data_IF_553967925145
#
_entry.id   IF_553967925145
#
_cell.length_a   1.000
_cell.length_b   1.000
_cell.length_c   1.000
_cell.angle_alpha   90.00
_cell.angle_beta   90.00
_cell.angle_gamma   90.00
#
_symmetry.space_group_name_H-M   'P 1'
#
loop_
_entity.id
_entity.type
_entity.pdbx_description
1 polymer ?
#
# COMPACT_ATOMS: atom_id res chain seq x y z
N UNK A 1 11.95 5.86 11.02
CA UNK A 1 13.35 4.90 10.51
C UNK A 1 14.54 5.32 10.27
N UNK A 2 15.32 4.60 10.02
CA UNK A 2 16.99 4.98 9.73
C UNK A 2 16.94 4.90 8.05
N UNK A 3 17.29 5.62 7.59
CA UNK A 3 17.55 5.21 5.98
C UNK A 3 18.27 3.88 5.53
N UNK A 4 18.76 3.53 5.59
CA UNK A 4 19.90 2.01 5.80
C UNK A 4 18.57 0.97 5.77
N UNK A 5 17.96 0.86 7.44
CA UNK A 5 16.53 0.29 7.34
C UNK A 5 15.84 0.25 6.34
N UNK A 6 15.29 1.09 6.26
CA UNK A 6 14.53 1.47 5.15
C UNK A 6 14.61 0.85 3.79
N UNK A 7 15.88 1.29 3.37
CA UNK A 7 16.43 0.54 2.00
C UNK A 7 16.34 -0.83 2.06
N UNK A 8 17.26 -1.38 3.17
CA UNK A 8 16.80 -2.92 3.59
C UNK A 8 15.78 -3.37 3.49
N UNK A 9 14.47 -2.73 3.73
CA UNK A 9 12.67 -3.24 3.92
C UNK A 9 12.68 -2.87 2.68
N UNK A 10 12.98 -2.15 2.06
CA UNK A 10 12.31 -2.15 0.27
C UNK A 10 12.70 -2.88 -0.59
N UNK A 11 14.27 -3.05 -0.03
CA UNK A 11 14.72 -4.34 -1.35
C UNK A 11 14.12 -5.51 -0.22
N UNK A 12 13.90 -5.90 0.77
CA UNK A 12 13.20 -7.30 1.28
C UNK A 12 11.73 -7.43 0.70
N UNK A 13 11.31 -7.00 0.83
CA UNK A 13 9.82 -6.21 0.47
C UNK A 13 9.57 -6.66 -1.12
N UNK A 14 10.36 -5.94 -2.13
CA UNK A 14 10.51 -5.70 -3.03
C UNK A 14 11.19 -7.53 -3.77
N UNK A 15 11.70 -7.94 -3.12
CA UNK A 15 12.33 -9.12 -3.68
C UNK A 15 11.39 -10.41 -3.25
N UNK A 16 10.24 -10.34 -2.33
CA UNK A 16 9.32 -11.24 -2.54
C UNK A 16 8.50 -11.56 -4.03
N UNK A 17 8.70 -10.51 -5.17
CA UNK A 17 7.77 -10.83 -6.16
C UNK A 17 9.01 -11.72 -7.10
N UNK A 18 9.98 -12.43 -6.63
CA UNK A 18 11.22 -13.19 -7.50
C UNK A 18 11.92 -11.94 -8.37
N UNK A 19 11.91 -11.03 -8.38
CA UNK A 19 12.57 -9.97 -8.72
C UNK A 19 14.16 -10.44 -8.74
N UNK A 20 15.45 -10.42 -9.49
CA UNK A 20 16.57 -9.74 -9.21
C UNK A 20 16.90 -8.50 -9.43
N UNK A 21 17.20 -8.62 -8.25
CA UNK A 21 18.07 -6.88 -7.86
C UNK A 21 19.48 -6.44 -8.43
N UNK A 22 20.05 -5.58 -8.77
CA UNK A 22 21.08 -5.13 -9.68
C UNK A 22 21.27 -4.21 -8.84
N UNK A 23 23.08 -3.99 -8.90
CA UNK A 23 23.51 -2.66 -8.14
C UNK A 23 23.07 -1.48 -8.13
N UNK A 24 22.46 -1.02 -9.30
CA UNK A 24 21.67 0.60 -9.58
C UNK A 24 20.33 0.41 -9.30
N UNK A 25 19.70 -0.84 -8.84
CA UNK A 25 18.59 -0.76 -7.39
C UNK A 25 18.75 -0.45 -6.75
N UNK A 26 19.91 -0.68 -5.74
CA UNK A 26 20.17 -0.19 -4.63
C UNK A 26 20.35 1.39 -4.11
N UNK A 27 21.08 2.24 -5.04
CA UNK A 27 20.90 3.33 -5.02
C UNK A 27 19.62 3.72 -5.42
N UNK A 28 18.58 3.35 -6.64
CA UNK A 28 17.33 3.87 -6.89
C UNK A 28 16.55 3.41 -5.36
N UNK A 29 16.67 2.32 -4.58
CA UNK A 29 16.29 2.07 -3.73
C UNK A 29 16.56 3.22 -2.51
N UNK A 30 17.59 3.93 -2.12
CA UNK A 30 18.01 4.37 -1.46
C UNK A 30 17.38 6.15 -1.51
N UNK A 31 17.36 6.40 -2.78
CA UNK A 31 16.77 7.96 -2.83
C UNK A 31 15.19 7.74 -2.97
N UNK A 32 14.73 6.61 -3.17
CA UNK A 32 13.28 6.26 -2.74
C UNK A 32 12.96 6.69 -1.55
N UNK A 33 13.33 5.79 -0.21
CA UNK A 33 13.57 6.12 0.97
C UNK A 33 13.50 7.49 1.31
N UNK A 34 14.63 8.02 1.03
CA UNK A 34 14.50 9.44 0.95
C UNK A 34 13.41 9.99 0.55
N UNK A 35 13.19 10.27 -0.49
CA UNK A 35 11.86 10.93 -1.69
C UNK A 35 10.52 10.49 -0.49
N UNK A 36 10.36 9.15 0.68
CA UNK A 36 9.85 8.82 1.34
C UNK A 36 9.66 9.26 2.89
N UNK A 37 10.64 10.23 3.09
CA UNK A 37 11.20 10.65 4.24
C UNK A 37 11.03 9.57 4.93
N UNK A 38 11.92 7.97 5.03
CA UNK A 38 12.11 7.09 5.88
C UNK A 38 10.81 6.85 6.65
N UNK A 39 9.91 6.93 6.24
CA UNK A 39 8.48 6.67 6.59
C UNK A 39 8.26 4.64 6.11
N UNK A 40 8.39 3.95 7.14
CA UNK A 40 8.26 3.16 6.99
C UNK A 40 6.81 2.17 5.98
N UNK A 41 6.13 2.23 6.34
CA UNK A 41 4.85 2.65 5.98
C UNK A 41 4.75 2.62 4.45
N UNK A 42 5.31 3.69 3.96
CA UNK A 42 4.90 4.42 2.28
C UNK A 42 5.84 3.00 1.71
N UNK A 43 7.36 2.77 2.91
CA UNK A 43 8.50 1.84 2.02
C UNK A 43 7.99 0.67 1.90
N UNK A 44 6.98 0.19 2.58
CA UNK A 44 5.98 -1.30 2.59
C UNK A 44 5.03 -1.26 1.55
N UNK A 45 4.36 -0.02 1.44
CA UNK A 45 3.75 -0.15 0.11
C UNK A 45 4.04 -0.05 -0.89
N UNK A 46 5.45 0.84 -1.00
CA UNK A 46 5.74 0.39 -2.34
C UNK A 46 6.80 -0.57 -2.86
N UNK A 47 7.21 -1.17 -1.77
CA UNK A 47 7.79 -2.61 -2.13
C UNK A 47 6.67 -3.65 -2.76
N UNK A 48 5.74 -4.19 -1.79
CA UNK A 48 4.44 -4.75 -2.10
C UNK A 48 4.18 -4.35 -3.46
N UNK A 49 3.78 -2.85 -3.82
CA UNK A 49 3.48 -2.67 -5.06
C UNK A 49 4.79 -3.60 -6.39
N UNK A 50 5.59 -3.02 -6.14
CA UNK A 50 6.98 -3.44 -7.19
C UNK A 50 6.86 -5.12 -6.68
N UNK A 51 7.22 -6.04 -6.22
CA UNK A 51 6.83 -7.36 -5.82
C UNK A 51 5.94 -7.79 -6.60
N UNK A 52 4.36 -7.48 -6.58
CA UNK A 52 3.46 -7.67 -7.22
C UNK A 52 2.82 -7.00 -8.45
N UNK A 53 3.55 -6.35 -9.19
CA UNK A 53 3.49 -6.01 -10.18
C UNK A 53 4.18 -6.77 -11.34
N UNK A 54 3.77 -7.12 -12.84
CA UNK A 54 4.75 -7.71 -13.48
C UNK A 54 5.72 -6.31 -14.01
N UNK A 55 7.59 -6.88 -14.26
CA UNK A 55 8.24 -5.89 -14.67
C UNK A 55 7.89 -4.47 -14.23
N UNK A 56 7.64 -4.21 -13.15
CA UNK A 56 7.96 -2.76 -12.30
C UNK A 56 9.13 -3.46 -11.47
N UNK A 57 9.94 -2.82 -11.80
CA UNK A 57 11.33 -2.34 -10.78
C UNK A 57 11.55 -1.05 -9.94
N UNK A 58 12.92 -1.24 -8.83
CA UNK A 58 12.48 -0.01 -8.10
C UNK A 58 12.81 1.24 -8.64
N UNK A 59 13.63 1.29 -9.99
CA UNK A 59 14.03 2.84 -10.86
C UNK A 59 12.42 3.01 -11.47
N UNK A 60 11.88 2.16 -11.84
CA UNK A 60 11.04 2.31 -12.61
C UNK A 60 9.69 2.80 -11.59
N UNK A 61 9.50 2.35 -10.41
CA UNK A 61 8.38 2.97 -9.60
C UNK A 61 9.02 4.47 -9.07
N UNK A 62 10.48 4.51 -8.51
CA UNK A 62 10.30 5.96 -8.66
C UNK A 62 10.30 6.80 -9.46
N UNK A 63 9.78 6.53 -10.88
CA UNK A 63 10.15 7.51 -11.79
C UNK A 63 8.56 7.68 -12.10
N UNK A 64 7.56 6.50 -11.11
CA UNK A 64 6.32 6.58 -11.46
C UNK A 64 5.72 7.88 -10.27
N UNK A 65 6.02 7.40 -8.87
CA UNK A 65 5.55 7.92 -7.82
C UNK A 65 5.71 10.11 -7.95
N UNK A 66 6.20 10.51 -8.25
CA UNK A 66 6.24 11.85 -8.79
C UNK A 66 5.02 12.42 -9.31
N UNK A 67 4.74 11.33 -10.35
CA UNK A 67 3.17 11.60 -10.85
C UNK A 67 2.34 11.25 -10.66
N UNK A 68 2.25 10.51 -9.70
CA UNK A 68 0.96 9.56 -8.67
C UNK A 68 0.61 10.86 -7.75
N UNK A 69 1.80 11.42 -7.39
CA UNK A 69 1.74 12.44 -6.32
C UNK A 69 1.26 13.64 -6.47
N UNK A 70 1.66 13.94 -7.78
CA UNK A 70 1.20 15.30 -7.80
C UNK A 70 -0.47 14.77 -8.59
N UNK A 71 -0.76 13.70 -9.40
CA UNK A 71 -2.68 13.57 -9.23
C UNK A 71 -2.93 13.48 -7.58
N UNK A 72 -2.52 13.07 -7.36
CA UNK A 72 -3.09 12.93 -5.55
C UNK A 72 -3.02 14.44 -5.35
N UNK A 73 -2.27 15.54 -5.08
CA UNK A 73 -1.91 16.79 -4.97
C UNK A 73 -3.22 17.45 -5.47
N UNK A 74 -3.32 17.43 -6.63
CA UNK A 74 -4.36 18.07 -7.50
C UNK A 74 -6.16 17.24 -7.03
N UNK A 75 -6.28 16.20 -6.96
CA UNK A 75 -7.58 15.62 -6.43
C UNK A 75 -7.83 16.17 -5.17
N UNK A 76 -6.93 16.54 -3.83
CA UNK A 76 -6.68 16.70 -2.86
C UNK A 76 -7.25 18.11 -2.79
N UNK A 77 -6.53 19.00 -3.54
CA UNK A 77 -6.96 20.52 -3.43
C UNK A 77 -8.31 20.81 -3.15
N UNK A 78 -9.51 20.17 -3.58
CA UNK A 78 -10.73 20.06 -3.90
C UNK A 78 -11.55 19.45 -2.28
N UNK A 79 -10.71 18.90 -1.37
CA UNK A 79 -10.97 18.35 0.17
C UNK A 79 -11.29 19.38 0.72
N UNK A 80 -12.17 19.17 1.91
CA UNK A 80 -11.96 20.28 3.05
C UNK A 80 -10.61 19.81 3.96
N UNK A 81 -10.55 21.45 4.96
CA UNK A 81 -9.31 21.45 4.89
C UNK A 81 -8.83 20.75 6.16
N UNK A 82 -10.12 19.54 6.76
CA UNK A 82 -10.35 18.90 7.96
C UNK A 82 -9.70 17.58 7.30
N UNK A 83 -9.69 17.22 5.88
CA UNK A 83 -9.54 16.13 5.28
C UNK A 83 -7.72 16.02 4.68
N UNK A 84 -7.38 17.39 4.41
CA UNK A 84 -6.05 17.77 3.98
C UNK A 84 -4.76 17.05 4.57
N UNK A 85 -4.52 15.90 4.01
CA UNK A 85 -3.27 15.45 4.31
C UNK A 85 -1.90 15.98 4.39
N UNK A 86 -1.10 16.28 5.26
CA UNK A 86 -0.02 17.19 6.15
C UNK A 86 1.42 15.83 4.94
N UNK A 87 2.43 16.60 4.98
CA UNK A 87 3.67 16.30 3.84
C UNK A 87 3.82 14.86 3.82
N UNK A 88 3.52 13.93 5.52
CA UNK A 88 4.53 12.94 5.61
C UNK A 88 2.71 12.43 5.71
N UNK A 89 1.12 12.41 5.44
CA UNK A 89 0.07 11.67 5.20
C UNK A 89 0.31 11.80 3.74
N UNK A 90 0.64 13.16 2.86
CA UNK A 90 0.24 12.77 1.19
C UNK A 90 1.64 12.36 0.98
N UNK A 91 2.48 11.62 1.47
CA UNK A 91 3.40 10.75 1.09
C UNK A 91 2.64 9.10 1.48
N UNK A 92 2.17 8.83 2.66
CA UNK A 92 2.07 7.75 2.72
C UNK A 92 0.52 7.26 1.97
N UNK A 93 -0.35 7.76 2.26
CA UNK A 93 -1.59 8.19 1.24
C UNK A 93 -1.70 7.79 -0.29
N UNK A 94 -0.28 8.45 -1.27
CA UNK A 94 -0.10 8.69 -2.29
C UNK A 94 0.87 7.04 -2.40
N UNK A 95 1.43 6.31 -1.97
CA UNK A 95 2.05 4.82 -2.29
C UNK A 95 0.70 3.69 -1.84
N UNK A 96 -0.19 4.24 -0.85
CA UNK A 96 -1.13 3.08 -0.34
C UNK A 96 -2.44 3.42 -1.34
N UNK A 97 -2.71 4.47 -2.17
CA UNK A 97 -3.52 4.64 -3.47
C UNK A 97 -3.30 3.84 -4.70
N UNK A 98 -1.46 4.15 -4.58
CA UNK A 98 -0.93 3.04 -5.85
C UNK A 98 -1.06 1.97 -5.70
N UNK A 99 -1.26 1.20 -4.53
CA UNK A 99 -1.05 -0.07 -4.40
C UNK A 99 -2.61 -0.49 -4.46
N UNK A 100 -3.53 0.40 -3.93
CA UNK A 100 -5.21 0.11 -3.80
C UNK A 100 -5.52 0.08 -5.07
N UNK A 101 -5.26 1.29 -6.28
CA UNK A 101 -5.28 0.56 -7.73
C UNK A 101 -4.89 -0.38 -8.28
N UNK A 102 -4.21 -1.34 -7.98
CA UNK A 102 -3.53 -2.63 -8.60
C UNK A 102 -4.48 -3.44 -7.68
N UNK A 103 -5.69 -3.44 -6.62
CA UNK A 103 -6.22 -4.55 -6.14
C UNK A 103 -7.55 -4.55 -7.36
N UNK A 104 -7.97 -5.97 -7.26
CA UNK A 104 -9.00 -6.39 -7.97
C UNK A 104 -10.64 -5.79 -7.22
N UNK A 105 -11.30 -6.03 -7.54
CA UNK A 105 -12.72 -5.21 -7.11
C UNK A 105 -13.18 -5.96 -6.26
N UNK A 106 -13.08 -7.15 -6.30
CA UNK A 106 -12.95 -8.49 -4.50
C UNK A 106 -12.63 -8.10 -3.63
N UNK A 107 -11.38 -7.74 -3.78
CA UNK A 107 -10.45 -7.17 -3.02
C UNK A 107 -10.52 -5.92 -2.23
N UNK A 108 -11.25 -4.68 -3.06
CA UNK A 108 -11.40 -3.34 -2.67
C UNK A 108 -12.93 -3.52 -1.97
N UNK A 109 -13.74 -4.97 -2.37
CA UNK A 109 -14.62 -4.76 -1.83
C UNK A 109 -14.66 -5.24 -0.32
N UNK A 110 -13.85 -6.00 -0.30
CA UNK A 110 -13.29 -6.45 1.27
C UNK A 110 -12.60 -5.91 1.93
N UNK A 111 -11.34 -4.72 1.58
CA UNK A 111 -11.07 -3.80 2.67
C UNK A 111 -12.64 -2.51 2.69
N UNK A 112 -13.42 -2.70 1.97
CA UNK A 112 -14.26 -1.36 2.66
C UNK A 112 -15.37 -2.28 3.46
N UNK A 113 -15.27 -3.51 3.59
CA UNK A 113 -16.00 -4.18 4.42
C UNK A 113 -15.15 -3.93 5.93
N UNK A 114 -13.62 -4.26 5.93
CA UNK A 114 -13.02 -4.14 6.67
C UNK A 114 -12.89 -2.75 7.64
N UNK A 115 -13.12 -1.73 6.69
CA UNK A 115 -13.11 -0.47 7.50
C UNK A 115 -14.35 -0.32 8.38
N UNK A 116 -15.25 -0.88 8.34
CA UNK A 116 -16.43 -0.76 9.57
C UNK A 116 -16.26 -1.06 10.82
N UNK A 117 -15.34 -2.68 10.73
CA UNK A 117 -14.37 -2.97 11.67
C UNK A 117 -13.56 -2.16 12.85
N UNK A 118 -13.69 -2.15 14.24
CA UNK A 118 -12.80 -1.50 15.36
C UNK A 118 -11.64 -2.01 14.42
N UNK A 119 -10.56 -0.95 14.30
CA UNK A 119 -9.09 -1.06 13.46
C UNK A 119 -8.35 -1.89 14.90
N UNK A 120 -8.50 -2.65 15.74
CA UNK A 120 -8.26 -3.30 17.00
C UNK A 120 -9.49 -4.78 17.42
N UNK A 121 -8.78 -5.78 16.92
CA UNK A 121 -9.63 -7.26 17.49
C UNK A 121 -10.47 -7.40 16.43
N UNK A 122 -9.79 -7.17 15.10
CA UNK A 122 -9.93 -8.31 14.00
C UNK A 122 -9.48 -9.57 14.10
N UNK A 123 -10.06 -10.96 14.97
CA UNK A 123 -10.23 -11.70 14.72
C UNK A 123 -10.53 -12.75 13.59
N UNK A 124 -9.12 -13.66 12.89
CA UNK A 124 -9.16 -14.56 11.65
C UNK A 124 -10.85 -14.90 12.06
N UNK A 125 -11.03 -15.73 13.28
CA UNK A 125 -12.28 -16.69 12.98
C UNK A 125 -13.65 -15.47 12.90
N UNK A 126 -13.79 -14.08 12.69
CA UNK A 126 -14.79 -13.95 11.94
C UNK A 126 -14.83 -13.99 10.65
N UNK A 127 -13.54 -13.94 9.93
CA UNK A 127 -13.95 -14.56 8.15
C UNK A 127 -13.78 -15.72 7.99
N UNK A 128 -13.07 -16.92 9.17
CA UNK A 128 -13.36 -18.12 8.83
C UNK A 128 -14.92 -18.36 9.24
N UNK A 129 -15.40 -18.00 10.29
CA UNK A 129 -17.22 -18.23 10.25
C UNK A 129 -17.96 -17.90 9.38
N UNK A 130 -18.03 -16.56 8.93
CA UNK A 130 -18.54 -15.51 7.64
C UNK A 130 -18.20 -16.73 6.65
N UNK A 131 -17.02 -17.56 6.21
CA UNK A 131 -16.68 -18.64 4.87
C UNK A 131 -17.55 -19.47 5.19
N UNK A 132 -17.46 -20.17 6.33
CA UNK A 132 -18.14 -21.79 6.71
C UNK A 132 -19.53 -21.81 6.55
N UNK A 133 -20.67 -20.05 6.95
CA UNK A 133 -21.50 -20.23 6.84
C UNK A 133 -21.88 -19.88 5.59
N UNK A 134 -21.54 -19.31 4.73
CA UNK A 134 -21.76 -18.53 3.59
C UNK A 134 -22.16 -19.50 2.22
N UNK A 135 -22.03 -21.09 2.74
CA UNK A 135 -22.93 -22.03 1.78
C UNK A 135 -24.53 -22.47 3.11
N UNK A 136 -24.27 -22.31 4.68
CA UNK A 136 -25.70 -22.25 5.15
C UNK A 136 -26.66 -21.43 4.80
N UNK A 137 -27.62 -21.58 3.56
CA UNK A 137 -28.76 -20.96 3.33
C UNK A 137 -30.36 -21.20 4.83
N UNK A 138 -29.52 -20.49 5.56
CA UNK A 138 -30.93 -20.18 6.22
C UNK A 138 -30.22 -19.04 7.59
N UNK A 139 -30.85 -17.86 7.17
CA UNK A 139 -30.93 -16.92 8.75
C UNK A 139 -32.51 -16.59 8.71
N UNK A 140 -33.66 -16.72 9.22
CA UNK A 140 -34.35 -16.27 9.61
C UNK A 140 -34.10 -14.78 10.20
N UNK A 141 -34.49 -13.88 9.44
CA UNK A 141 -34.57 -12.12 9.99
C UNK A 141 -35.60 -12.82 11.45
N UNK A 142 -35.19 -12.02 12.88
CA UNK A 142 -36.45 -11.52 13.66
C UNK A 142 -37.07 -10.40 13.15
#
# INVERSE_FOLDING_TARGET
MSQADGTALLVKIASLGNQCLVEGDLEAAEGLVDEFGCLALATVHAGAYIAHSPGMTIPKYRSLFPSQRRRMLDEYKELPGTAKLDERGDTVYTTWRICYDQLKPESRELLWLIVYLHYDGIFESIFERAAQNMHSKFHPCP
#
